data_IF_008414187610
#
_entry.id   IF_008414187610
#
_cell.length_a   1.000
_cell.length_b   1.000
_cell.length_c   1.000
_cell.angle_alpha   90.00
_cell.angle_beta   90.00
_cell.angle_gamma   90.00
#
_symmetry.space_group_name_H-M   'P 1'
#
loop_
_entity.id
_entity.type
_entity.pdbx_description
1 polymer ?
#
# COMPACT_ATOMS: atom_id res chain seq x y z
N UNK A 1 -10.12 7.86 -23.31
CA UNK A 1 -10.02 9.16 -22.63
C UNK A 1 -9.89 8.98 -21.47
N UNK A 2 -9.17 7.97 -20.34
CA UNK A 2 -9.39 7.98 -19.05
C UNK A 2 -7.80 7.67 -18.38
N UNK A 3 -6.65 8.03 -18.93
CA UNK A 3 -5.67 7.67 -18.03
C UNK A 3 -5.53 9.30 -17.28
N UNK A 4 -6.37 10.12 -17.85
CA UNK A 4 -6.11 11.55 -16.97
C UNK A 4 -7.12 11.07 -15.30
N UNK A 5 -8.25 10.57 -15.59
CA UNK A 5 -8.53 9.98 -14.36
C UNK A 5 -7.79 9.35 -13.41
N UNK A 6 -7.10 8.49 -14.08
CA UNK A 6 -6.07 7.65 -12.93
C UNK A 6 -5.18 8.08 -12.96
N UNK A 7 -4.50 9.66 -13.38
CA UNK A 7 -3.54 10.17 -12.66
C UNK A 7 -4.10 11.10 -11.23
N UNK A 8 -5.31 11.58 -11.78
CA UNK A 8 -5.87 12.55 -10.28
C UNK A 8 -6.32 11.54 -8.78
N UNK A 9 -6.67 10.37 -9.44
CA UNK A 9 -6.58 8.94 -8.39
C UNK A 9 -5.44 8.66 -7.76
N UNK A 10 -4.29 8.56 -8.75
CA UNK A 10 -3.22 8.35 -7.94
C UNK A 10 -2.66 9.33 -7.42
N UNK A 11 -2.36 10.73 -7.52
CA UNK A 11 -1.85 12.01 -7.49
C UNK A 11 -2.56 12.21 -5.93
N UNK A 12 -4.14 11.73 -5.50
CA UNK A 12 -5.10 12.12 -4.27
C UNK A 12 -4.60 10.77 -2.83
N UNK A 13 -4.33 9.39 -3.93
CA UNK A 13 -4.05 8.44 -2.78
C UNK A 13 -2.77 8.83 -2.46
N UNK A 14 -1.71 9.46 -3.08
CA UNK A 14 -0.43 9.14 -2.60
C UNK A 14 -0.52 10.76 -1.30
N UNK A 15 -1.47 11.36 -1.18
CA UNK A 15 -1.27 12.56 -0.79
C UNK A 15 -2.56 12.34 0.38
N UNK A 16 -3.40 11.39 0.29
CA UNK A 16 -3.96 10.77 1.90
C UNK A 16 -2.83 9.76 2.05
N UNK A 17 -2.51 8.66 1.85
CA UNK A 17 -1.13 8.21 2.19
C UNK A 17 0.05 8.64 2.93
N UNK A 18 0.53 9.93 2.31
CA UNK A 18 1.38 10.97 2.66
C UNK A 18 0.68 11.93 4.16
N UNK A 19 -0.58 11.77 4.25
CA UNK A 19 -1.03 12.55 4.97
C UNK A 19 -1.79 11.83 6.68
N UNK A 20 -1.35 10.40 6.21
CA UNK A 20 -1.75 9.68 7.33
C UNK A 20 -0.84 9.15 8.40
N UNK A 21 0.79 9.97 8.12
CA UNK A 21 2.13 10.06 8.99
C UNK A 21 1.54 11.00 9.80
N UNK A 22 0.45 11.80 10.08
CA UNK A 22 0.57 12.60 11.52
C UNK A 22 -0.24 12.19 12.46
N UNK A 23 -1.06 10.91 11.92
CA UNK A 23 -2.34 10.49 12.68
C UNK A 23 -1.81 8.58 13.16
N UNK A 24 -0.68 8.64 12.88
CA UNK A 24 0.10 7.37 13.18
C UNK A 24 0.87 7.40 14.52
N UNK A 25 0.53 8.42 15.24
CA UNK A 25 1.29 8.73 17.18
C UNK A 25 0.09 7.87 17.55
N UNK A 26 0.56 6.78 18.60
CA UNK A 26 -0.35 6.31 19.61
C UNK A 26 -1.47 5.75 18.93
N UNK A 27 -2.07 4.73 18.26
CA UNK A 27 -2.62 4.15 17.58
C UNK A 27 -2.98 2.36 18.66
N UNK A 28 -4.19 2.05 18.44
CA UNK A 28 -4.52 0.83 19.23
C UNK A 28 -4.37 -0.20 18.17
N UNK A 29 -4.54 -1.36 18.88
CA UNK A 29 -4.31 -2.98 17.89
C UNK A 29 -5.81 -2.95 16.88
N UNK A 30 -6.88 -2.50 17.46
CA UNK A 30 -7.88 -2.35 16.60
C UNK A 30 -7.50 -1.35 15.00
N UNK A 31 -7.08 -0.12 15.61
CA UNK A 31 -6.47 1.01 14.93
C UNK A 31 -5.57 0.66 13.79
N UNK A 32 -4.69 0.12 14.10
CA UNK A 32 -3.64 -0.75 13.10
C UNK A 32 -4.20 -1.36 12.43
N UNK A 33 -4.98 -2.38 12.50
CA UNK A 33 -5.62 -3.34 11.50
C UNK A 33 -6.40 -2.61 10.72
N UNK A 34 -7.23 -1.60 10.85
CA UNK A 34 -8.35 -0.74 10.40
C UNK A 34 -7.29 -0.20 9.30
N UNK A 35 -6.22 0.39 9.37
CA UNK A 35 -5.09 1.27 8.75
C UNK A 35 -4.53 0.16 7.98
N UNK A 36 -4.42 -0.98 8.17
CA UNK A 36 -3.45 -2.29 7.17
C UNK A 36 -4.80 -2.48 5.91
N UNK A 37 -6.39 -2.38 6.78
CA UNK A 37 -7.12 -2.84 5.42
C UNK A 37 -7.50 -1.94 4.54
N UNK A 38 -7.12 -0.66 5.18
CA UNK A 38 -7.45 0.87 3.95
C UNK A 38 -6.13 1.00 3.40
N UNK A 39 -5.17 0.34 3.69
CA UNK A 39 -3.93 0.73 2.59
C UNK A 39 -3.84 -0.70 1.59
N UNK A 40 -4.46 -1.61 2.05
CA UNK A 40 -4.76 -2.90 0.88
C UNK A 40 -5.51 -2.56 -0.25
N UNK A 41 -7.14 -2.35 0.79
CA UNK A 41 -7.93 -1.28 -0.53
C UNK A 41 -7.57 0.09 -1.30
N UNK A 42 -7.02 0.65 -1.10
CA UNK A 42 -6.00 1.87 -1.56
C UNK A 42 -5.02 1.37 -2.49
N UNK A 43 -4.07 0.16 -1.94
CA UNK A 43 -3.06 -0.47 -2.95
C UNK A 43 -3.88 -1.39 -4.10
N UNK A 44 -4.70 -2.06 -3.87
CA UNK A 44 -5.63 -2.77 -5.18
C UNK A 44 -6.00 -1.47 -5.93
N UNK A 45 -6.87 -0.60 -5.89
CA UNK A 45 -7.07 1.20 -6.60
C UNK A 45 -6.30 1.28 -7.62
N UNK A 46 -4.79 1.75 -6.75
CA UNK A 46 -3.22 2.10 -7.48
C UNK A 46 -2.70 1.05 -8.13
N UNK A 47 -2.99 -0.25 -7.82
CA UNK A 47 -2.56 -1.10 -9.20
C UNK A 47 -3.44 -1.12 -10.42
N UNK A 48 -4.76 -0.89 -10.64
CA UNK A 48 -5.51 -0.87 -11.22
C UNK A 48 -5.25 0.66 -12.40
N UNK A 49 -5.26 1.35 -11.54
CA UNK A 49 -4.91 3.01 -11.91
C UNK A 49 -3.43 2.87 -12.86
N UNK A 50 -2.27 2.49 -11.60
CA UNK A 50 -0.86 2.67 -12.39
C UNK A 50 -0.88 1.54 -13.35
N UNK A 51 -1.46 0.31 -13.43
CA UNK A 51 -1.55 -0.52 -14.83
C UNK A 51 -2.66 -0.36 -15.87
N UNK A 52 -3.00 0.70 -16.14
CA UNK A 52 -3.92 1.29 -17.19
C UNK A 52 -2.97 2.74 -17.47
N UNK A 53 -2.67 3.33 -16.48
CA UNK A 53 -1.45 4.10 -16.73
C UNK A 53 -0.01 4.20 -17.89
N UNK A 54 0.50 3.16 -16.96
CA UNK A 54 1.80 2.12 -17.75
C UNK A 54 1.13 1.32 -19.26
N UNK A 55 0.14 0.74 -19.34
CA UNK A 55 -0.40 0.06 -20.66
C UNK A 55 -0.66 1.34 -21.43
N UNK A 56 -0.82 2.34 -21.30
CA UNK A 56 -1.35 3.60 -22.38
C UNK A 56 0.39 4.67 -22.17
N UNK A 57 1.33 4.33 -21.90
CA UNK A 57 2.46 4.94 -21.78
C UNK A 57 3.19 4.36 -23.30
N UNK A 58 4.27 5.43 -23.79
CA UNK A 58 5.12 5.41 -24.89
C UNK A 58 5.91 4.12 -24.60
N UNK A 59 6.87 2.92 -24.74
CA UNK A 59 7.24 2.38 -24.50
C UNK A 59 8.77 2.69 -24.18
N UNK A 60 9.44 4.41 -24.27
CA UNK A 60 10.37 4.85 -23.75
C UNK A 60 9.96 5.26 -22.23
N UNK A 61 9.08 5.55 -21.52
CA UNK A 61 8.51 5.25 -20.52
C UNK A 61 8.25 4.59 -19.42
N UNK A 62 7.48 3.37 -20.26
CA UNK A 62 7.03 2.16 -19.55
C UNK A 62 7.90 1.67 -18.39
N UNK A 63 8.60 1.28 -19.21
CA UNK A 63 9.85 1.08 -17.91
C UNK A 63 9.97 1.26 -16.55
N UNK A 64 10.41 2.51 -16.78
CA UNK A 64 10.51 3.35 -15.55
C UNK A 64 9.15 3.59 -14.78
N UNK A 65 8.29 3.55 -15.52
CA UNK A 65 7.03 3.81 -14.35
C UNK A 65 7.07 2.46 -14.27
N UNK A 66 7.04 1.19 -14.65
CA UNK A 66 6.81 0.36 -14.05
C UNK A 66 8.02 -0.11 -12.65
N UNK A 67 8.94 0.31 -12.84
CA UNK A 67 9.94 0.24 -11.78
C UNK A 67 10.03 1.17 -10.38
N UNK A 68 9.05 2.21 -10.93
CA UNK A 68 8.57 3.56 -9.96
C UNK A 68 7.25 2.20 -9.40
N UNK A 69 5.92 2.25 -10.31
CA UNK A 69 5.28 1.22 -9.24
C UNK A 69 5.81 0.39 -8.35
N UNK A 70 6.35 -1.03 -9.43
CA UNK A 70 6.89 -1.72 -7.93
C UNK A 70 7.69 -1.50 -6.68
N UNK A 71 8.27 -0.20 -6.70
CA UNK A 71 9.31 0.21 -5.41
C UNK A 71 8.08 0.94 -4.73
N UNK A 72 7.22 1.35 -4.88
CA UNK A 72 5.80 1.85 -4.63
C UNK A 72 4.88 0.37 -3.52
N UNK A 73 4.52 -0.24 -4.49
CA UNK A 73 3.71 -1.50 -3.96
C UNK A 73 5.09 -2.12 -2.91
N UNK A 74 6.11 -2.54 -3.39
CA UNK A 74 7.04 -2.75 -2.46
C UNK A 74 7.27 -2.44 -0.78
N UNK A 75 6.81 -0.46 -0.98
CA UNK A 75 6.88 0.18 0.29
C UNK A 75 5.90 0.27 0.64
N UNK A 76 4.68 -0.29 0.46
CA UNK A 76 3.57 -0.73 0.42
C UNK A 76 3.22 -1.98 1.57
N UNK A 77 3.90 -2.70 0.50
CA UNK A 77 4.03 -4.05 1.51
C UNK A 77 4.80 -4.15 2.67
N UNK A 78 5.90 -3.51 2.91
CA UNK A 78 6.34 -3.26 3.96
C UNK A 78 5.45 -2.71 5.17
N UNK A 79 5.13 -1.49 4.67
CA UNK A 79 4.04 -1.12 5.77
C UNK A 79 2.97 -1.65 6.24
N UNK A 80 2.29 -2.39 5.75
CA UNK A 80 1.40 -3.40 5.62
C UNK A 80 1.99 -4.26 7.27
N UNK A 81 2.88 -5.42 6.72
CA UNK A 81 3.63 -6.05 7.23
C UNK A 81 4.13 -5.76 8.57
N UNK A 82 4.15 -4.01 8.97
CA UNK A 82 4.75 -3.17 10.50
C UNK A 82 3.07 -3.35 10.96
N UNK A 83 2.21 -3.11 10.21
CA UNK A 83 0.81 -2.92 11.02
C UNK A 83 0.03 -4.11 11.25
N UNK A 84 0.43 -5.21 11.15
CA UNK A 84 -0.15 -6.35 11.07
C UNK A 84 0.31 -6.96 11.89
N UNK A 85 0.15 -7.02 13.41
CA UNK A 85 0.64 -7.87 14.58
C UNK A 85 1.27 -9.07 14.48
N UNK A 86 3.03 -9.24 15.10
CA UNK A 86 3.03 -10.63 14.71
C UNK A 86 2.34 -11.51 15.72
N UNK A 87 1.55 -12.13 15.26
CA UNK A 87 0.44 -13.12 16.20
C UNK A 87 1.02 -14.40 16.01
N UNK A 88 2.53 -14.73 15.57
CA UNK A 88 2.97 -16.41 15.42
C UNK A 88 4.32 -16.38 15.90
N UNK A 89 4.95 -15.15 16.70
CA UNK A 89 6.54 -15.96 17.60
C UNK A 89 6.33 -16.55 18.81
N UNK A 90 5.37 -16.69 19.32
CA UNK A 90 5.10 -16.76 20.57
C UNK A 90 4.60 -17.73 21.07
N UNK A 91 3.69 -18.73 19.92
CA UNK A 91 2.84 -20.08 20.62
C UNK A 91 3.02 -21.56 20.58
N UNK A 92 4.46 -21.39 20.35
CA UNK A 92 5.30 -23.01 20.20
C UNK A 92 6.17 -22.90 22.35
N UNK A 93 5.53 -23.59 22.81
CA UNK A 93 5.79 -23.73 24.11
C UNK A 93 5.42 -24.55 25.20
N UNK A 94 5.00 -25.90 25.21
CA UNK A 94 4.78 -27.30 25.40
C UNK A 94 3.87 -27.19 26.85
N UNK A 95 3.13 -27.87 26.71
CA UNK A 95 1.94 -28.48 27.45
C UNK A 95 2.87 -29.40 28.11
N UNK A 96 3.08 -29.04 29.94
CA UNK A 96 3.83 -30.12 30.38
C UNK A 96 3.51 -28.90 31.86
N UNK A 97 2.37 -29.34 33.26
CA UNK A 97 2.07 -31.04 33.70
C UNK A 97 1.38 -29.93 34.73
#
# INVERSE_FOLDING_TARGET
MEWRGCVCRIRDCVFELLSTEDDLIQQDEDTWELMASELRLKSTFLYCDLNQLISNTRDEHKKVLTDLANRLFHSMEELDLDFTPRKWKQGGGKKSS
#
